data_IF_148616708472
#
_entry.id   IF_148616708472
#
_cell.length_a   1.000
_cell.length_b   1.000
_cell.length_c   1.000
_cell.angle_alpha   90.00
_cell.angle_beta   90.00
_cell.angle_gamma   90.00
#
_symmetry.space_group_name_H-M   'P 1'
#
loop_
_entity.id
_entity.type
_entity.pdbx_description
1 polymer ?
#
# COMPACT_ATOMS: atom_id res chain seq x y z
N UNK A 1 15.52 -14.44 -13.38
CA UNK A 1 15.09 -13.52 -12.34
C UNK A 1 13.90 -13.05 -11.75
N UNK A 2 12.49 -13.43 -12.67
CA UNK A 2 10.98 -13.52 -12.00
C UNK A 2 11.17 -14.89 -11.26
N UNK A 3 11.10 -15.57 -11.65
CA UNK A 3 11.26 -17.03 -10.62
C UNK A 3 11.40 -16.76 -9.18
N UNK A 4 12.34 -16.22 -8.91
CA UNK A 4 12.68 -15.28 -7.17
C UNK A 4 11.57 -14.66 -6.79
N UNK A 5 10.91 -13.71 -7.50
CA UNK A 5 10.00 -12.46 -6.63
C UNK A 5 9.26 -13.57 -6.35
N UNK A 6 8.36 -14.09 -7.39
CA UNK A 6 6.85 -14.48 -7.03
C UNK A 6 6.91 -15.99 -6.49
N UNK A 7 7.63 -16.93 -6.13
CA UNK A 7 7.92 -17.50 -4.98
C UNK A 7 8.24 -16.73 -3.74
N UNK A 8 9.13 -15.95 -3.63
CA UNK A 8 9.32 -14.80 -2.41
C UNK A 8 7.96 -14.24 -1.64
N UNK A 9 7.09 -13.49 -2.94
CA UNK A 9 5.87 -12.72 -2.84
C UNK A 9 5.10 -14.23 -2.41
N UNK A 10 4.83 -15.32 -2.73
CA UNK A 10 4.24 -16.56 -2.47
C UNK A 10 4.62 -17.19 -0.65
N UNK A 11 5.60 -16.97 -0.77
CA UNK A 11 6.02 -17.21 0.95
C UNK A 11 5.54 -16.51 2.08
N UNK A 12 5.97 -14.94 1.56
CA UNK A 12 5.48 -13.92 2.29
C UNK A 12 3.73 -13.82 2.54
N UNK A 13 3.08 -14.49 1.36
CA UNK A 13 1.74 -14.52 1.81
C UNK A 13 1.48 -15.35 3.12
N UNK A 14 1.64 -16.33 2.72
CA UNK A 14 1.87 -17.60 3.51
C UNK A 14 2.26 -17.11 5.37
N UNK A 15 3.34 -16.32 5.43
CA UNK A 15 3.96 -15.68 6.66
C UNK A 15 2.50 -15.28 7.01
N UNK A 16 2.04 -14.04 6.51
CA UNK A 16 0.97 -12.82 6.46
C UNK A 16 -0.34 -13.61 6.94
N UNK A 17 -0.75 -14.69 6.36
CA UNK A 17 -1.83 -15.69 6.75
C UNK A 17 -1.77 -16.38 7.96
N UNK A 18 -0.73 -16.77 8.20
CA UNK A 18 -0.05 -17.29 9.84
C UNK A 18 -0.65 -16.45 10.73
N UNK A 19 0.53 -14.98 10.53
CA UNK A 19 0.79 -13.98 11.05
C UNK A 19 -0.87 -13.62 11.80
N UNK A 20 -1.51 -13.33 10.69
CA UNK A 20 -3.53 -12.79 10.86
C UNK A 20 -4.19 -14.35 11.74
N UNK A 21 -3.99 -15.38 11.11
CA UNK A 21 -4.67 -16.73 11.73
C UNK A 21 -4.36 -16.37 13.09
N UNK A 22 -3.23 -16.55 14.03
CA UNK A 22 -2.48 -16.24 15.08
C UNK A 22 -3.00 -15.12 15.82
N UNK A 23 -3.85 -14.34 15.22
CA UNK A 23 -4.41 -12.76 16.09
C UNK A 23 -3.09 -11.85 15.88
N UNK A 24 -1.78 -11.97 15.42
CA UNK A 24 -0.62 -10.95 15.65
C UNK A 24 -0.60 -9.58 14.90
N UNK A 25 -2.18 -9.60 14.46
CA UNK A 25 -1.84 -8.24 13.61
C UNK A 25 -3.45 -8.51 13.32
N UNK A 26 -3.91 -6.64 13.93
CA UNK A 26 -5.46 -6.64 13.97
C UNK A 26 -5.29 -5.70 12.59
N UNK A 27 -6.53 -6.27 11.28
CA UNK A 27 -6.63 -5.63 9.93
C UNK A 27 -7.70 -4.70 10.22
N UNK A 28 -7.47 -3.14 10.13
CA UNK A 28 -8.43 -1.92 10.89
C UNK A 28 -9.17 -1.13 9.22
N UNK A 29 -8.83 -1.68 8.27
CA UNK A 29 -9.39 -1.49 6.65
C UNK A 29 -10.46 -2.15 6.73
N UNK A 30 -11.48 -1.87 6.20
CA UNK A 30 -12.45 -2.73 5.79
C UNK A 30 -12.94 -2.18 4.48
N UNK A 31 -13.41 -2.62 3.67
CA UNK A 31 -14.13 -2.61 2.61
C UNK A 31 -15.47 -2.10 2.37
N UNK A 32 -16.41 -1.78 1.61
CA UNK A 32 -17.92 -1.37 1.54
C UNK A 32 -18.27 -2.67 1.65
N UNK A 33 -18.11 -3.66 1.55
CA UNK A 33 -18.90 -5.43 1.91
C UNK A 33 -18.55 -5.36 3.54
N UNK A 34 -17.62 -5.31 4.11
CA UNK A 34 -17.54 -5.52 5.71
C UNK A 34 -15.88 -6.13 5.63
N UNK A 35 -15.38 -6.54 4.08
CA UNK A 35 -14.87 -7.48 4.48
C UNK A 35 -13.07 -6.84 4.55
N UNK A 36 -12.18 -7.78 4.85
CA UNK A 36 -11.29 -6.81 5.17
C UNK A 36 -10.05 -7.58 4.31
N UNK A 37 -9.92 -6.34 2.85
CA UNK A 37 -8.78 -6.86 2.44
C UNK A 37 -7.45 -7.05 2.37
N UNK A 38 -6.25 -7.73 2.18
CA UNK A 38 -5.24 -8.21 2.37
C UNK A 38 -4.30 -8.23 1.30
N UNK A 39 -3.30 -7.54 1.17
CA UNK A 39 -2.37 -7.35 0.09
C UNK A 39 -0.80 -7.26 0.64
N UNK A 40 -0.41 -8.19 0.33
CA UNK A 40 1.28 -8.22 0.47
C UNK A 40 1.99 -7.98 -0.47
N UNK A 41 2.91 -7.15 -0.29
CA UNK A 41 3.83 -6.97 -0.99
C UNK A 41 5.93 -7.13 -0.96
N UNK A 42 6.33 -6.87 -1.73
CA UNK A 42 7.79 -7.18 -1.51
C UNK A 42 8.64 -5.68 -1.39
N UNK A 43 9.06 -5.09 -0.63
CA UNK A 43 9.52 -3.67 -1.04
C UNK A 43 10.71 -3.46 -2.03
N UNK A 44 11.55 -4.68 -2.47
CA UNK A 44 12.12 -3.94 -3.71
C UNK A 44 10.53 -4.19 -5.19
N UNK A 45 9.62 -4.63 -4.91
CA UNK A 45 8.75 -4.30 -6.03
C UNK A 45 8.44 -2.62 -6.56
N UNK A 46 8.33 -2.50 -7.53
CA UNK A 46 7.42 -1.42 -7.82
C UNK A 46 6.26 -0.67 -6.97
N UNK A 47 6.46 0.03 -6.95
CA UNK A 47 5.05 1.17 -6.18
C UNK A 47 3.56 0.90 -7.25
N UNK A 48 3.53 1.05 -9.10
CA UNK A 48 2.78 0.74 -9.71
C UNK A 48 2.35 -0.61 -9.51
N UNK A 49 3.01 -1.58 -9.13
CA UNK A 49 2.55 -3.16 -9.40
C UNK A 49 1.39 -3.13 -7.68
N UNK A 50 1.93 -2.70 -6.90
CA UNK A 50 1.38 -2.56 -5.60
C UNK A 50 -0.14 -2.15 -5.97
N UNK A 51 0.00 -0.74 -6.39
CA UNK A 51 -1.05 0.19 -6.57
C UNK A 51 -2.11 -1.09 -7.20
N UNK A 52 -1.45 -1.38 -8.40
CA UNK A 52 -2.64 -2.22 -9.12
C UNK A 52 -3.50 -3.47 -8.06
N UNK A 53 -2.72 -4.16 -7.30
CA UNK A 53 -3.40 -5.37 -6.83
C UNK A 53 -3.82 -4.96 -5.38
N UNK A 54 -3.74 -3.16 -5.34
CA UNK A 54 -4.61 -2.90 -4.21
C UNK A 54 -6.16 -2.65 -4.83
N UNK A 55 -5.90 -1.93 -6.23
CA UNK A 55 -7.09 -1.81 -6.81
C UNK A 55 -7.32 -3.24 -7.60
N UNK A 56 -7.12 -4.08 -7.57
CA UNK A 56 -7.77 -4.97 -7.68
C UNK A 56 -8.70 -6.41 -6.77
N UNK A 57 -8.41 -5.48 -5.51
CA UNK A 57 -9.11 -5.91 -4.36
C UNK A 57 -10.31 -4.36 -4.14
N UNK A 58 -10.80 -3.84 -4.56
CA UNK A 58 -11.44 -3.05 -4.55
C UNK A 58 -11.08 -1.48 -4.47
N UNK A 59 -9.67 -0.76 -4.26
CA UNK A 59 -9.06 0.54 -3.32
C UNK A 59 -9.19 0.49 -2.09
N UNK A 60 -9.30 -0.54 -1.48
CA UNK A 60 -8.98 -0.85 -0.21
C UNK A 60 -8.10 -1.82 0.86
N UNK A 61 -7.30 -1.76 1.35
CA UNK A 61 -6.32 -2.37 1.87
C UNK A 61 -5.91 -2.51 3.45
N UNK A 62 -5.90 -3.85 3.70
CA UNK A 62 -4.63 -3.88 4.91
C UNK A 62 -3.18 -4.05 4.69
N UNK A 63 -2.52 -3.39 3.86
CA UNK A 63 -0.71 -4.15 3.20
C UNK A 63 0.28 -4.14 3.92
N UNK A 64 0.73 -5.16 3.89
CA UNK A 64 1.80 -5.78 4.46
C UNK A 64 3.08 -5.71 3.65
N UNK A 65 4.18 -4.99 3.96
CA UNK A 65 5.81 -5.11 3.35
C UNK A 65 6.34 -5.65 3.91
N UNK A 66 7.87 -6.78 3.25
CA UNK A 66 8.67 -7.15 3.41
C UNK A 66 9.76 -6.74 3.24
N UNK A 67 10.66 -6.11 3.19
CA UNK A 67 12.30 -5.57 3.08
C UNK A 67 13.67 -6.91 2.87
N UNK A 68 14.64 -6.48 2.44
CA UNK A 68 15.65 -7.37 2.51
C UNK A 68 16.00 -8.19 4.27
N UNK A 69 14.90 -7.09 5.20
CA UNK A 69 14.93 -7.38 6.33
C UNK A 69 14.26 -8.53 6.54
N UNK A 70 14.15 -8.65 8.02
CA UNK A 70 12.91 -9.54 8.55
C UNK A 70 11.99 -8.80 9.21
N UNK A 71 11.84 -7.37 9.35
CA UNK A 71 11.07 -6.37 9.44
C UNK A 71 9.90 -6.51 8.64
N UNK A 72 8.42 -6.53 9.45
CA UNK A 72 7.26 -6.73 8.65
C UNK A 72 6.77 -5.20 9.01
N UNK A 73 6.09 -4.43 7.47
CA UNK A 73 5.74 -3.32 7.53
C UNK A 73 4.30 -3.05 7.09
N UNK A 74 3.16 -2.82 8.16
CA UNK A 74 1.66 -2.70 7.93
C UNK A 74 1.28 -1.26 7.47
N UNK A 75 0.28 -1.14 6.55
CA UNK A 75 -0.22 0.62 6.54
C UNK A 75 -1.00 0.15 6.11
N UNK A 76 -2.33 0.95 5.84
CA UNK A 76 -3.52 0.67 4.73
C UNK A 76 -3.69 1.65 3.50
N UNK A 77 -4.90 1.43 2.77
CA UNK A 77 -4.79 2.17 1.96
C UNK A 77 -6.73 1.89 1.86
N UNK A 78 -7.48 3.35 1.63
CA UNK A 78 -8.56 3.53 1.66
C UNK A 78 -9.14 4.42 1.23
N UNK A 79 -10.24 4.99 0.78
CA UNK A 79 -10.97 5.94 -0.12
C UNK A 79 -10.71 7.04 1.18
N UNK A 80 -10.11 8.21 0.49
CA UNK A 80 -9.99 9.68 0.84
C UNK A 80 -11.32 10.32 1.56
N UNK A 81 -13.14 9.45 1.21
CA UNK A 81 -14.08 10.19 1.16
C UNK A 81 -14.34 9.49 2.68
N UNK A 82 -13.67 8.37 2.91
CA UNK A 82 -14.10 7.58 4.24
C UNK A 82 -13.24 7.56 5.55
N UNK A 83 -12.01 8.89 5.30
CA UNK A 83 -10.53 8.67 6.01
C UNK A 83 -10.95 9.89 7.60
N UNK A 84 -10.95 9.70 8.44
CA UNK A 84 -10.73 10.82 9.76
C UNK A 84 -10.67 12.36 9.42
N UNK A 85 -9.55 11.89 8.99
CA UNK A 85 -8.34 13.09 9.06
C UNK A 85 -7.67 13.65 7.39
N UNK A 86 -8.40 13.24 6.60
CA UNK A 86 -8.01 13.89 5.27
C UNK A 86 -7.14 15.13 4.67
N UNK A 87 -7.54 16.02 6.35
CA UNK A 87 -6.74 17.57 5.62
C UNK A 87 -5.70 17.72 6.45
N UNK A 88 -5.06 16.44 7.05
CA UNK A 88 -3.67 16.65 7.53
C UNK A 88 -2.59 16.07 6.78
N UNK A 89 -3.32 14.97 5.80
CA UNK A 89 -2.72 14.48 4.74
C UNK A 89 -1.78 15.01 3.60
N UNK A 90 -1.00 14.55 3.25
CA UNK A 90 -0.09 15.25 2.13
C UNK A 90 -0.24 14.92 0.94
N UNK A 91 -0.99 15.82 0.02
CA UNK A 91 -1.12 15.07 -1.16
C UNK A 91 -0.15 15.11 -2.22
N UNK A 92 -0.54 14.06 -3.11
CA UNK A 92 0.64 13.45 -3.74
C UNK A 92 -0.33 13.13 -5.16
N UNK A 93 -1.13 14.13 -5.92
CA UNK A 93 -2.14 13.88 -6.69
C UNK A 93 -1.51 14.38 -8.43
N UNK A 94 -0.70 15.34 -8.19
CA UNK A 94 -0.38 15.69 -9.67
C UNK A 94 1.32 15.64 -9.74
N UNK A 95 2.12 17.05 -9.64
CA UNK A 95 3.23 17.05 -9.71
C UNK A 95 4.84 16.39 -8.51
N UNK A 96 3.68 16.49 -7.48
CA UNK A 96 4.11 15.28 -6.30
C UNK A 96 4.51 13.84 -6.48
N UNK A 97 3.33 13.57 -7.32
CA UNK A 97 3.14 11.84 -7.41
C UNK A 97 4.55 11.01 -7.45
N UNK A 98 4.76 10.37 -6.71
CA UNK A 98 5.81 9.21 -7.25
C UNK A 98 5.87 8.77 -8.38
N UNK A 99 7.57 8.90 -8.42
CA UNK A 99 7.63 8.33 -10.17
C UNK A 99 6.98 6.71 -10.30
N UNK A 100 6.70 6.81 -11.16
CA UNK A 100 6.86 5.47 -11.78
C UNK A 100 7.89 4.29 -11.56
N UNK A 101 9.04 4.81 -11.72
CA UNK A 101 10.25 4.30 -10.98
C UNK A 101 10.64 3.72 -9.37
N UNK A 102 9.69 4.53 -8.77
CA UNK A 102 10.14 3.88 -7.39
C UNK A 102 9.12 2.81 -6.47
N UNK A 103 10.56 2.53 -5.81
CA UNK A 103 9.88 1.08 -5.10
C UNK A 103 8.57 1.19 -4.14
N UNK A 104 8.49 0.35 -3.66
CA UNK A 104 7.02 0.08 -2.32
C UNK A 104 8.05 0.68 -1.26
N UNK A 105 9.56 0.14 -1.08
CA UNK A 105 10.08 0.10 0.14
C UNK A 105 10.43 1.84 0.29
N UNK A 106 10.91 2.41 -0.78
CA UNK A 106 10.89 4.06 -1.17
C UNK A 106 10.01 4.47 -0.42
N UNK A 107 8.68 4.05 -0.85
CA UNK A 107 7.16 4.77 -0.85
C UNK A 107 6.64 4.81 0.73
N UNK A 108 7.04 3.18 1.24
CA UNK A 108 7.28 3.05 3.01
C UNK A 108 8.20 3.58 3.69
N UNK A 109 8.89 4.09 3.35
CA UNK A 109 9.82 5.25 3.90
C UNK A 109 9.47 6.75 4.13
N UNK A 110 9.16 6.68 3.11
CA UNK A 110 8.67 8.43 2.91
C UNK A 110 7.18 8.46 3.76
N UNK A 111 6.55 7.43 3.46
CA UNK A 111 5.34 7.30 4.75
C UNK A 111 5.33 7.09 6.42
N UNK A 112 6.41 7.28 6.22
CA UNK A 112 6.70 6.50 7.73
C UNK A 112 7.12 7.67 8.51
N UNK A 113 7.47 8.94 7.40
CA UNK A 113 8.16 10.49 7.83
C UNK A 113 6.60 11.32 7.97
N UNK A 114 5.44 10.67 7.13
CA UNK A 114 4.06 10.80 7.27
C UNK A 114 2.83 10.71 8.41
N UNK A 115 3.01 11.38 9.48
CA UNK A 115 2.23 11.34 10.63
C UNK A 115 0.89 11.06 10.07
N UNK A 116 0.19 11.96 9.44
CA UNK A 116 -1.15 11.94 8.91
C UNK A 116 -1.59 11.51 7.45
N UNK A 117 -0.66 10.37 7.26
CA UNK A 117 -0.43 9.79 5.69
C UNK A 117 -0.42 10.81 4.68
N UNK A 118 -0.61 9.92 3.42
CA UNK A 118 -0.41 10.68 2.03
C UNK A 118 -1.59 10.27 1.32
N UNK A 119 -2.09 11.52 0.40
CA UNK A 119 -3.07 11.57 -0.66
C UNK A 119 -2.76 11.14 -1.57
N UNK A 120 -3.02 9.81 -2.13
CA UNK A 120 -2.46 9.06 -3.67
C UNK A 120 -3.93 8.78 -5.00
N UNK A 121 -3.27 9.42 -5.85
CA UNK A 121 -4.43 8.54 -7.22
C UNK A 121 -3.74 7.10 -6.99
N UNK A 122 -5.40 6.39 -7.34
CA UNK A 122 -5.11 4.72 -7.72
C UNK A 122 -4.30 4.67 -8.64
N UNK A 123 -3.79 4.74 -9.58
CA UNK A 123 -2.81 4.69 -10.76
C UNK A 123 -1.95 6.37 -10.31
N UNK A 124 -0.72 5.67 -10.60
CA UNK A 124 0.24 6.56 -10.80
C UNK A 124 0.40 6.84 -12.25
N UNK A 125 0.57 8.30 -12.25
CA UNK A 125 0.44 8.75 -14.39
C UNK A 125 1.81 7.85 -14.41
N UNK A 126 1.88 7.41 -16.14
CA UNK A 126 2.75 6.77 -17.00
C UNK A 126 2.85 8.26 -17.60
N UNK A 127 4.17 8.49 -18.36
CA UNK A 127 4.41 9.38 -18.79
C UNK A 127 3.52 9.52 -20.33
N UNK A 128 2.77 9.98 -20.70
CA UNK A 128 1.87 10.39 -22.08
C UNK A 128 0.21 10.10 -21.83
N UNK A 129 -0.29 9.52 -20.51
CA UNK A 129 -1.42 9.26 -20.20
C UNK A 129 -2.42 10.50 -19.92
N UNK A 130 -3.57 10.20 -20.88
CA UNK A 130 -4.80 11.33 -20.75
C UNK A 130 -5.11 11.79 -19.42
N UNK A 131 -5.37 12.96 -19.02
CA UNK A 131 -6.43 13.12 -17.35
C UNK A 131 -7.63 12.49 -17.56
N UNK A 132 -7.22 11.06 -17.13
CA UNK A 132 -8.30 10.84 -16.52
C UNK A 132 -8.49 10.74 -14.24
N UNK A 133 -9.59 11.27 -14.20
CA UNK A 133 -9.62 11.62 -12.95
C UNK A 133 -9.87 10.31 -12.00
N UNK A 134 -8.97 9.57 -11.35
CA UNK A 134 -8.55 8.70 -10.76
C UNK A 134 -9.15 8.79 -9.38
N UNK A 135 -9.82 8.04 -8.74
CA UNK A 135 -10.17 7.99 -7.46
C UNK A 135 -8.80 8.32 -6.44
N UNK A 136 -9.05 9.18 -5.09
CA UNK A 136 -8.32 9.30 -4.45
C UNK A 136 -8.23 8.97 -3.10
N UNK A 137 -7.03 8.28 -2.58
CA UNK A 137 -6.97 7.02 -1.71
C UNK A 137 -5.54 7.93 -0.82
N UNK A 138 -6.43 7.80 0.80
CA UNK A 138 -5.27 7.67 1.54
C UNK A 138 -4.88 6.73 2.13
N UNK A 139 -3.31 6.81 2.48
CA UNK A 139 -2.53 5.84 2.72
C UNK A 139 -2.04 6.36 4.17
N UNK A 140 -2.21 5.16 4.99
CA UNK A 140 -1.33 5.36 6.54
C UNK A 140 -0.81 4.43 6.98
N UNK A 141 0.19 4.85 7.53
CA UNK A 141 1.01 3.44 8.24
C UNK A 141 0.46 3.36 9.37
N UNK A 142 0.35 1.97 10.20
CA UNK A 142 -0.37 1.60 11.12
C UNK A 142 0.82 1.10 11.86
N UNK A 143 1.78 0.28 11.47
CA UNK A 143 2.92 0.03 12.35
C UNK A 143 4.03 -0.38 11.26
N UNK A 144 5.19 -0.31 11.99
CA UNK A 144 6.65 -1.11 11.43
C UNK A 144 7.59 -1.64 12.49
N UNK A 145 7.42 -2.69 12.53
CA UNK A 145 7.98 -3.67 13.17
C UNK A 145 9.58 -2.77 13.33
N UNK A 146 10.54 -2.29 14.38
CA UNK A 146 11.99 -1.73 13.99
C UNK A 146 12.80 -3.13 15.08
#
# INVERSE_FOLDING_TARGET
>A
MAENINTALDDFRLEIDILIALGGRQLTVRDNNGECPVVAALEEERLPVLLRRVESVGGYANVFTKGRGSSIRHFVVMDATGALDVRGAETMLDAEQPSPESTVGMFVDYLSRQKAGVLLPARLRSDGSMRVSLPTRQVELIEADA
#
